data_IF_409939384969
#
_entry.id   IF_409939384969
#
_cell.length_a   1.000
_cell.length_b   1.000
_cell.length_c   1.000
_cell.angle_alpha   90.00
_cell.angle_beta   90.00
_cell.angle_gamma   90.00
#
_symmetry.space_group_name_H-M   'P 1'
#
loop_
_entity.id
_entity.type
_entity.pdbx_description
1 polymer ?
#
# COMPACT_ATOMS: atom_id res chain seq x y z
N UNK A 1 -11.80 -9.76 7.78
CA UNK A 1 -10.15 -8.95 8.83
C UNK A 1 -10.87 -9.58 9.90
N UNK A 2 -10.20 -9.27 10.99
CA UNK A 2 -9.93 -10.09 12.13
C UNK A 2 -10.67 -8.46 13.80
N UNK A 3 -10.08 -7.55 13.07
CA UNK A 3 -11.08 -6.28 13.71
C UNK A 3 -9.64 -6.13 15.04
N UNK A 4 -8.82 -6.84 15.27
CA UNK A 4 -7.80 -6.20 15.93
C UNK A 4 -6.97 -5.17 15.50
N UNK A 5 -6.30 -4.65 16.55
CA UNK A 5 -4.90 -3.57 16.39
C UNK A 5 -3.80 -4.58 15.77
N UNK A 6 -3.43 -3.69 14.74
CA UNK A 6 -2.50 -4.41 13.48
C UNK A 6 -0.67 -4.52 14.13
N UNK A 7 0.16 -5.45 14.82
CA UNK A 7 1.28 -5.29 15.33
C UNK A 7 2.15 -4.29 14.45
N UNK A 8 2.73 -3.68 15.05
CA UNK A 8 4.29 -3.25 14.27
C UNK A 8 5.43 -4.03 13.68
N UNK A 9 4.53 -4.87 13.01
CA UNK A 9 5.09 -6.07 11.90
C UNK A 9 4.76 -5.97 10.53
N UNK A 10 5.09 -6.50 9.49
CA UNK A 10 4.61 -7.19 8.14
C UNK A 10 3.19 -7.37 7.73
N UNK A 11 2.69 -6.59 6.98
CA UNK A 11 0.99 -6.92 6.86
C UNK A 11 0.66 -7.24 6.13
N UNK A 12 -0.64 -7.19 5.70
CA UNK A 12 -0.57 -7.46 3.99
C UNK A 12 -2.13 -6.51 3.97
N UNK A 13 -1.79 -5.73 1.89
CA UNK A 13 -2.60 -5.00 2.18
C UNK A 13 -3.67 -5.35 0.98
N UNK A 14 -5.54 -5.15 1.44
CA UNK A 14 -6.28 -5.34 0.72
C UNK A 14 -7.09 -4.89 0.02
N UNK A 15 -6.77 -4.83 -1.20
CA UNK A 15 -7.30 -3.90 -2.21
C UNK A 15 -9.43 -3.86 -2.12
N UNK A 16 -9.60 -5.63 -1.90
CA UNK A 16 -11.31 -6.04 -1.47
C UNK A 16 -11.83 -5.35 -0.73
N UNK A 17 -10.70 -5.03 0.35
CA UNK A 17 -11.47 -4.61 2.17
C UNK A 17 -10.70 -3.98 2.24
N UNK A 18 -10.59 -2.73 1.24
CA UNK A 18 -9.74 -1.41 1.11
C UNK A 18 -8.95 -0.84 2.35
N UNK A 19 -7.95 -1.60 2.90
CA UNK A 19 -7.09 -1.97 4.14
C UNK A 19 -6.32 -2.47 4.34
N UNK A 20 -5.68 -2.91 5.52
CA UNK A 20 -4.46 -3.41 5.77
C UNK A 20 -5.14 -4.60 6.93
N UNK A 21 -4.48 -6.00 6.42
CA UNK A 21 -4.83 -7.61 7.44
C UNK A 21 -3.64 -7.39 8.13
N UNK A 22 -3.85 -8.03 8.74
CA UNK A 22 -2.57 -8.62 10.18
C UNK A 22 -2.30 -10.51 8.59
N UNK A 23 -0.97 -10.22 9.15
CA UNK A 23 -0.18 -11.18 8.83
C UNK A 23 -1.17 -12.67 8.08
N UNK A 24 -2.07 -13.25 9.89
CA UNK A 24 -2.56 -14.25 9.75
C UNK A 24 -4.13 -13.86 8.77
N UNK A 25 -4.40 -13.11 8.80
CA UNK A 25 -6.33 -12.83 7.93
C UNK A 25 -5.01 -12.50 6.58
N UNK A 26 -4.35 -11.81 6.06
CA UNK A 26 -3.68 -12.24 4.56
C UNK A 26 -3.49 -13.45 4.24
N UNK A 27 -2.35 -14.26 4.68
CA UNK A 27 -2.21 -15.71 4.58
C UNK A 27 -3.91 -16.35 3.75
N UNK A 28 -4.59 -16.04 4.16
CA UNK A 28 -5.73 -16.65 4.04
C UNK A 28 -6.78 -16.76 2.64
N UNK A 29 -5.84 -16.36 1.78
CA UNK A 29 -5.98 -16.28 0.41
C UNK A 29 -7.08 -14.83 -0.36
N UNK A 30 -6.75 -13.72 0.84
CA UNK A 30 -7.40 -12.97 0.53
C UNK A 30 -6.67 -11.80 -0.55
N UNK A 31 -7.25 -11.70 -1.27
CA UNK A 31 -6.38 -10.90 -2.64
C UNK A 31 -5.83 -9.66 -1.89
N UNK A 32 -4.36 -9.68 -2.34
CA UNK A 32 -3.75 -8.73 -1.67
C UNK A 32 -2.09 -8.26 -1.40
N UNK A 33 -1.32 -7.87 -1.19
CA UNK A 33 -0.12 -7.78 -1.87
C UNK A 33 0.74 -7.79 0.11
N UNK A 34 1.54 -8.31 0.39
CA UNK A 34 2.52 -8.14 1.59
C UNK A 34 3.01 -6.40 1.77
N UNK A 35 2.92 -6.46 2.63
CA UNK A 35 3.69 -4.56 2.80
C UNK A 35 4.28 -4.78 4.00
N UNK A 36 5.75 -4.05 4.01
CA UNK A 36 6.65 -4.29 5.27
C UNK A 36 5.72 -3.22 5.96
N UNK A 37 6.60 -3.34 7.67
CA UNK A 37 6.25 -2.50 8.41
C UNK A 37 6.75 -1.50 8.28
N UNK A 38 7.74 -0.54 7.46
CA UNK A 38 7.59 0.45 7.21
C UNK A 38 6.89 0.74 6.04
N UNK A 39 6.07 0.11 4.78
CA UNK A 39 5.32 0.50 4.17
C UNK A 39 4.14 0.32 4.98
N UNK A 40 3.33 -0.47 6.01
CA UNK A 40 2.58 0.10 6.99
C UNK A 40 2.65 1.40 7.68
N UNK A 41 3.80 1.59 7.82
CA UNK A 41 3.81 3.68 8.95
C UNK A 41 3.69 4.43 8.13
N UNK A 42 4.08 4.42 6.34
CA UNK A 42 3.73 5.28 5.54
C UNK A 42 2.20 5.59 5.16
N UNK A 43 1.73 4.43 4.88
CA UNK A 43 0.12 3.98 4.87
C UNK A 43 -0.68 4.61 5.66
N UNK A 44 0.01 4.50 7.14
CA UNK A 44 -0.50 4.83 8.11
C UNK A 44 -0.41 6.92 8.10
N UNK A 45 0.50 7.17 7.86
CA UNK A 45 1.20 8.43 7.54
C UNK A 45 0.20 9.43 6.79
N UNK A 46 0.13 8.38 5.70
CA UNK A 46 -0.50 9.32 3.93
C UNK A 46 -2.18 9.33 4.59
N UNK A 47 -2.53 7.91 5.34
CA UNK A 47 -4.32 8.38 5.33
C UNK A 47 -4.61 9.09 6.81
N UNK A 48 -3.60 9.50 7.68
CA UNK A 48 -3.89 10.78 8.58
C UNK A 48 -3.62 12.08 8.20
N UNK A 49 -3.24 12.21 7.17
CA UNK A 49 -2.95 13.40 6.24
C UNK A 49 -2.60 14.54 6.57
N UNK A 50 -0.77 14.25 7.83
CA UNK A 50 -0.44 14.73 8.01
C UNK A 50 1.04 15.48 7.69
N UNK A 51 0.21 16.30 6.74
CA UNK A 51 1.51 16.94 5.29
C UNK A 51 2.98 17.56 5.93
N UNK A 52 2.72 18.27 7.14
CA UNK A 52 4.31 18.00 8.06
C UNK A 52 4.95 17.16 7.91
N UNK A 53 4.90 16.02 8.04
CA UNK A 53 5.54 14.64 8.26
C UNK A 53 5.72 14.19 7.20
N UNK A 54 4.60 14.26 6.53
CA UNK A 54 5.00 13.42 4.55
C UNK A 54 5.97 14.32 4.25
N UNK A 55 5.79 15.67 4.13
CA UNK A 55 7.49 16.08 3.51
C UNK A 55 8.35 16.03 4.02
N UNK A 56 8.27 15.45 4.96
CA UNK A 56 10.04 15.24 5.82
C UNK A 56 10.29 13.80 5.53
N UNK A 57 9.45 13.26 5.14
CA UNK A 57 9.87 11.27 4.66
C UNK A 57 10.60 11.11 3.28
N UNK A 58 11.90 9.93 4.10
CA UNK A 58 12.49 9.82 3.08
C UNK A 58 12.09 8.61 2.35
N UNK A 59 11.78 7.98 1.36
CA UNK A 59 11.59 6.87 1.08
C UNK A 59 12.70 6.23 0.29
N UNK A 60 13.15 4.78 0.62
CA UNK A 60 14.23 4.41 -0.51
C UNK A 60 13.66 4.20 -1.70
N UNK A 61 14.10 3.82 -2.46
CA UNK A 61 13.21 3.16 -3.97
C UNK A 61 12.78 2.03 -4.08
N UNK A 62 13.01 0.63 -3.00
CA UNK A 62 12.17 -0.16 -2.40
C UNK A 62 11.15 -0.18 -1.97
N UNK A 63 11.12 0.74 -0.91
CA UNK A 63 9.53 1.26 -0.37
C UNK A 63 8.75 2.15 -0.99
N UNK A 64 9.42 2.91 -1.71
CA UNK A 64 8.72 3.51 -2.99
C UNK A 64 7.68 2.76 -4.09
N UNK A 65 8.29 1.66 -4.46
CA UNK A 65 7.89 1.19 -5.29
C UNK A 65 6.91 -0.20 -4.78
N UNK A 66 7.07 -0.44 -3.23
CA UNK A 66 6.33 -1.41 -2.58
C UNK A 66 5.07 -0.27 -2.72
N UNK A 67 5.20 0.82 -2.09
CA UNK A 67 3.60 1.96 -1.60
C UNK A 67 3.07 1.69 -2.86
N UNK A 68 3.74 2.07 -4.35
CA UNK A 68 3.06 1.83 -5.69
C UNK A 68 2.29 0.93 -5.74
N UNK A 69 3.09 -0.11 -5.77
CA UNK A 69 2.09 -1.28 -6.30
C UNK A 69 0.79 -1.60 -4.90
N UNK A 70 0.84 -0.93 -4.27
CA UNK A 70 -0.32 -1.20 -3.55
C UNK A 70 -1.42 -0.32 -3.76
N UNK A 71 -0.69 0.80 -3.68
CA UNK A 71 -1.97 2.33 -4.32
C UNK A 71 -2.41 1.72 -4.97
N UNK A 72 -1.43 1.22 -6.52
CA UNK A 72 -2.17 0.46 -8.02
C UNK A 72 -2.85 -0.01 -8.13
N UNK A 73 -2.78 -0.95 -6.79
CA UNK A 73 -3.39 -2.27 -6.65
C UNK A 73 -5.10 -1.60 -5.84
N UNK A 74 -4.80 -0.95 -5.18
CA UNK A 74 -6.30 -0.34 -4.85
C UNK A 74 -7.27 0.43 -6.03
N UNK A 75 -6.36 1.16 -6.64
CA UNK A 75 -7.12 1.81 -7.96
C UNK A 75 -7.50 0.84 -8.99
N UNK A 76 -6.75 0.16 -9.12
CA UNK A 76 -7.43 -1.01 -10.14
C UNK A 76 -8.54 -1.42 -9.94
N UNK A 77 -8.48 -1.95 -8.80
CA UNK A 77 -9.99 -2.75 -7.90
C UNK A 77 -10.92 -1.74 -7.67
N UNK A 78 -10.82 -0.68 -7.79
CA UNK A 78 -11.78 0.30 -7.93
C UNK A 78 -12.07 0.62 -8.81
N UNK A 79 -11.26 0.99 -9.91
CA UNK A 79 -11.97 1.98 -11.41
C UNK A 79 -12.00 0.16 -12.46
N UNK A 80 -12.02 -0.80 -12.01
CA UNK A 80 -12.06 -2.16 -12.89
C UNK A 80 -11.23 -1.91 -13.90
N UNK A 81 -10.45 -0.93 -14.46
CA UNK A 81 -9.25 -1.01 -15.69
C UNK A 81 -8.17 -0.55 -14.69
N UNK A 82 -7.02 -0.71 -15.75
CA UNK A 82 -5.34 -0.53 -15.89
C UNK A 82 -5.42 0.64 -15.67
N UNK A 83 -4.23 1.38 -15.04
CA UNK A 83 -3.81 2.72 -14.49
C UNK A 83 -2.89 3.31 -15.98
N UNK A 84 -3.07 3.15 -17.14
CA UNK A 84 -2.63 3.60 -18.22
C UNK A 84 -1.53 4.64 -18.35
N UNK A 85 -1.79 5.84 -17.54
CA UNK A 85 -1.29 7.14 -16.95
C UNK A 85 0.14 6.43 -16.05
N UNK A 86 0.13 5.79 -15.44
CA UNK A 86 1.27 5.10 -14.31
C UNK A 86 2.66 4.43 -15.40
N UNK A 87 1.01 3.89 -16.36
CA UNK A 87 2.93 3.22 -17.44
C UNK A 87 3.07 3.90 -18.15
N UNK A 88 2.64 5.12 -18.43
CA UNK A 88 3.28 6.36 -19.14
C UNK A 88 4.52 7.04 -18.35
N UNK A 89 4.27 7.31 -17.26
CA UNK A 89 5.14 8.23 -16.49
C UNK A 89 6.11 7.06 -16.09
N UNK A 90 6.06 6.06 -15.80
CA UNK A 90 6.99 4.80 -15.93
C UNK A 90 8.23 4.93 -16.72
N UNK A 91 7.40 4.69 -18.33
CA UNK A 91 8.37 4.58 -19.02
C UNK A 91 9.27 6.02 -19.70
N UNK A 92 8.81 6.65 -19.09
CA UNK A 92 9.30 8.59 -19.45
C UNK A 92 10.61 8.46 -18.01
N UNK A 93 10.43 7.82 -17.31
CA UNK A 93 11.82 7.46 -15.55
C UNK A 93 12.83 6.36 -16.33
N UNK A 94 12.86 5.62 -17.38
CA UNK A 94 13.38 4.80 -17.94
C UNK A 94 14.49 5.33 -18.83
#
# INVERSE_FOLDING_TARGET
>A
GCGEALPEAASWFSPLLGGVLCRKCGAHGQAGSPVSVNGLKILRLMAAGDRSLYDRVRLSVELLRELEDALEAQLEYHLDRRLKSLDFIRGIRG
#
